data_IF_500204956762
#
_entry.id   IF_500204956762
#
_cell.length_a   1.000
_cell.length_b   1.000
_cell.length_c   1.000
_cell.angle_alpha   90.00
_cell.angle_beta   90.00
_cell.angle_gamma   90.00
#
_symmetry.space_group_name_H-M   'P 1'
#
loop_
_entity.id
_entity.type
_entity.pdbx_description
1 polymer ?
#
# COMPACT_ATOMS: atom_id res chain seq x y z
N UNK A 1 -12.38 -6.57 6.60
CA UNK A 1 -11.92 -5.41 6.52
C UNK A 1 -11.07 -5.43 4.96
N UNK A 2 -11.38 -4.96 3.58
CA UNK A 2 -9.99 -4.78 2.93
C UNK A 2 -9.28 -3.51 3.25
N UNK A 3 -8.83 -3.29 3.12
CA UNK A 3 -7.17 -2.00 3.23
C UNK A 3 -6.05 -2.17 2.02
N UNK A 4 -5.72 -1.42 1.85
CA UNK A 4 -5.08 -1.71 0.42
C UNK A 4 -3.76 -1.73 1.34
N UNK A 5 -3.30 -2.40 0.46
CA UNK A 5 -1.55 -3.09 0.96
C UNK A 5 -0.77 -2.48 0.58
N UNK A 6 -0.78 -1.53 -0.38
CA UNK A 6 -0.06 -0.97 -1.39
C UNK A 6 0.27 0.75 -1.54
N UNK A 7 -0.89 0.67 -0.88
CA UNK A 7 -0.80 2.30 -0.48
C UNK A 7 -1.16 2.75 1.27
N UNK A 8 -0.60 3.73 1.42
CA UNK A 8 -0.88 3.95 2.58
C UNK A 8 -1.93 5.54 3.03
N UNK A 9 -3.09 5.57 3.34
CA UNK A 9 -3.29 6.81 3.78
C UNK A 9 -2.56 7.85 4.72
N UNK A 10 -2.35 8.86 3.74
CA UNK A 10 -1.41 9.94 4.72
C UNK A 10 -2.70 11.12 4.28
N UNK A 11 -1.88 12.30 5.17
CA UNK A 11 -2.60 13.29 5.02
C UNK A 11 -1.51 14.33 4.66
N UNK A 12 -1.44 14.99 3.66
CA UNK A 12 -0.42 15.85 3.14
C UNK A 12 -0.67 17.21 4.09
N UNK A 13 0.64 17.64 4.55
CA UNK A 13 0.50 18.84 5.38
C UNK A 13 0.39 20.05 4.87
N UNK A 14 0.45 20.34 3.44
CA UNK A 14 0.12 21.44 2.55
C UNK A 14 -1.05 21.59 2.25
N UNK A 15 -1.76 20.49 2.13
CA UNK A 15 -3.61 20.93 1.45
C UNK A 15 -3.97 20.62 2.61
N UNK A 16 -3.75 19.69 3.19
CA UNK A 16 -4.89 18.98 4.45
C UNK A 16 -5.74 17.87 4.15
N UNK A 17 -5.34 17.28 3.01
CA UNK A 17 -6.11 16.58 2.35
C UNK A 17 -5.72 15.03 2.63
N UNK A 18 -6.74 14.29 2.88
CA UNK A 18 -6.01 13.02 2.95
C UNK A 18 -6.10 12.27 1.52
N UNK A 19 -4.98 11.87 0.63
CA UNK A 19 -3.91 11.33 0.27
C UNK A 19 -3.71 9.98 0.08
N UNK A 20 -3.48 8.90 -0.71
CA UNK A 20 -3.19 7.51 -0.97
C UNK A 20 -1.41 7.88 -1.75
N UNK A 21 -0.93 7.79 -0.12
CA UNK A 21 0.83 7.96 -1.15
C UNK A 21 0.68 5.94 -0.97
N UNK A 22 1.97 5.56 -2.14
CA UNK A 22 2.02 4.55 -3.12
C UNK A 22 3.59 4.09 -1.66
N UNK A 23 3.02 2.95 -1.36
CA UNK A 23 4.23 2.95 0.06
C UNK A 23 5.48 1.63 -0.61
N UNK A 24 5.48 1.13 -1.83
CA UNK A 24 6.79 1.09 -2.73
C UNK A 24 7.26 -0.96 -2.19
N UNK A 25 6.02 -1.19 -1.14
CA UNK A 25 6.33 -2.45 -1.04
C UNK A 25 5.81 -2.82 -1.88
N UNK A 26 5.28 -2.97 -3.16
CA UNK A 26 4.77 -3.73 -4.03
C UNK A 26 6.21 -4.67 -4.78
N UNK A 27 6.98 -3.73 -5.08
CA UNK A 27 8.47 -3.60 -5.77
C UNK A 27 9.04 -4.50 -5.24
N UNK A 28 9.04 -4.38 -3.51
CA UNK A 28 9.85 -5.28 -2.73
C UNK A 28 9.51 -6.51 -2.35
N UNK A 29 8.21 -7.28 -2.71
CA UNK A 29 7.36 -7.97 -2.53
C UNK A 29 7.63 -9.02 -4.24
N UNK A 30 7.89 -8.16 -4.92
CA UNK A 30 8.29 -8.64 -6.39
C UNK A 30 9.62 -9.46 -6.05
N UNK A 31 10.32 -8.71 -6.16
CA UNK A 31 11.85 -8.91 -5.83
C UNK A 31 12.15 -10.19 -4.89
N UNK A 32 11.42 -9.66 -3.85
CA UNK A 32 11.43 -11.36 -2.85
C UNK A 32 10.63 -12.39 -3.07
N UNK A 33 9.99 -12.20 -4.20
CA UNK A 33 9.21 -13.29 -5.15
C UNK A 33 8.06 -13.43 -3.39
N UNK A 34 7.72 -12.62 -2.43
CA UNK A 34 6.95 -12.86 -1.31
C UNK A 34 5.82 -12.12 -1.23
N UNK A 35 4.81 -12.93 -2.09
CA UNK A 35 3.48 -12.45 -1.85
C UNK A 35 2.88 -12.93 -0.70
N UNK A 36 2.89 -13.23 0.43
CA UNK A 36 2.36 -13.70 1.78
C UNK A 36 1.75 -12.59 2.48
N UNK A 37 1.55 -11.25 1.44
CA UNK A 37 1.18 -9.99 2.50
C UNK A 37 -0.56 -9.97 1.63
N UNK A 38 -0.05 -10.34 0.06
CA UNK A 38 -1.33 -10.22 -0.68
C UNK A 38 -2.52 -11.32 -0.19
N UNK A 39 -3.76 -10.63 0.65
CA UNK A 39 -4.58 -11.88 1.07
C UNK A 39 -5.66 -12.39 -0.55
N UNK A 40 -5.61 -13.19 -0.05
CA UNK A 40 -6.65 -14.24 -0.82
C UNK A 40 -7.71 -13.18 -1.74
N UNK A 41 -7.17 -12.82 -2.85
CA UNK A 41 -8.46 -12.01 -3.51
C UNK A 41 -9.00 -13.26 -4.42
N UNK A 42 -9.99 -13.81 -4.16
CA UNK A 42 -10.42 -15.19 -4.98
C UNK A 42 -11.77 -14.21 -5.61
#
# INVERSE_FOLDING_TARGET
MHKPLWFEKVVDEDTGLATMKFNGKYWKCKEKNDWSMCPDLY
#
